data_IF_126984622702
#
_entry.id   IF_126984622702
#
_cell.length_a   1.000
_cell.length_b   1.000
_cell.length_c   1.000
_cell.angle_alpha   90.00
_cell.angle_beta   90.00
_cell.angle_gamma   90.00
#
_symmetry.space_group_name_H-M   'P 1'
#
loop_
_entity.id
_entity.type
_entity.pdbx_description
1 polymer ?
#
# COMPACT_ATOMS: atom_id res chain seq x y z
N UNK A 1 17.84 10.10 33.25
CA UNK A 1 19.01 10.16 32.80
C UNK A 1 19.42 11.48 32.14
N UNK A 2 20.47 12.42 32.49
CA UNK A 2 21.10 13.26 31.83
C UNK A 2 22.13 12.53 30.79
N UNK A 3 21.94 13.43 29.48
CA UNK A 3 23.33 12.90 28.47
C UNK A 3 24.45 14.19 28.39
N UNK A 4 25.76 13.83 28.57
CA UNK A 4 26.19 15.44 28.48
C UNK A 4 26.78 15.11 27.17
N UNK A 5 26.85 14.35 26.19
CA UNK A 5 27.09 14.67 24.84
C UNK A 5 26.36 14.00 23.90
N UNK A 6 25.01 14.20 23.79
CA UNK A 6 24.48 13.82 23.17
C UNK A 6 24.43 13.61 21.45
N UNK A 7 24.49 12.12 20.88
CA UNK A 7 24.50 12.14 19.48
C UNK A 7 23.59 11.15 18.94
N UNK A 8 23.21 11.88 17.57
CA UNK A 8 22.23 10.51 16.87
C UNK A 8 23.14 9.88 16.00
N UNK A 9 22.96 8.55 15.72
CA UNK A 9 23.63 7.94 15.26
C UNK A 9 23.01 7.03 14.10
N UNK A 10 23.54 6.61 13.38
CA UNK A 10 22.21 5.82 12.12
C UNK A 10 22.98 4.57 11.48
N UNK A 11 22.49 3.53 11.62
CA UNK A 11 22.83 2.37 10.25
C UNK A 11 21.50 1.30 9.71
N UNK A 12 21.95 1.42 8.92
CA UNK A 12 21.43 0.31 7.97
C UNK A 12 20.96 -1.52 8.36
N UNK A 13 19.98 -1.21 9.19
CA UNK A 13 20.23 -3.33 9.40
C UNK A 13 19.26 -3.68 8.61
N UNK A 14 19.82 -5.44 8.14
CA UNK A 14 19.24 -6.11 6.66
C UNK A 14 17.63 -6.29 6.65
N UNK A 15 17.58 -6.81 8.22
CA UNK A 15 15.68 -6.71 8.54
C UNK A 15 14.98 -5.71 9.59
N UNK A 16 15.58 -4.93 9.42
CA UNK A 16 14.92 -3.26 9.94
C UNK A 16 14.92 -2.38 9.85
N UNK A 17 15.13 -1.99 9.07
CA UNK A 17 15.33 -0.70 7.87
C UNK A 17 16.54 0.01 8.55
N UNK A 18 16.21 1.28 8.79
CA UNK A 18 17.17 2.52 9.16
C UNK A 18 17.14 2.32 10.92
N UNK A 19 17.89 1.89 11.48
CA UNK A 19 18.35 1.83 12.66
C UNK A 19 18.84 3.43 13.00
N UNK A 20 18.16 4.20 14.40
CA UNK A 20 18.56 5.41 14.94
C UNK A 20 18.81 4.63 16.31
N UNK A 21 19.84 5.53 17.00
CA UNK A 21 20.48 5.27 18.21
C UNK A 21 20.80 6.73 19.07
N UNK A 22 20.57 6.89 19.81
CA UNK A 22 21.25 7.87 20.87
C UNK A 22 21.92 7.57 21.77
N UNK A 23 23.54 8.05 21.76
CA UNK A 23 24.44 8.09 22.67
C UNK A 23 25.15 8.96 23.24
N UNK A 24 25.82 9.00 23.93
CA UNK A 24 26.97 9.93 24.82
C UNK A 24 28.28 9.54 24.43
N UNK A 25 28.00 10.35 23.26
CA UNK A 25 29.43 10.80 22.36
C UNK A 25 30.01 9.21 21.90
N UNK A 26 29.37 8.75 21.50
CA UNK A 26 30.03 7.60 20.89
C UNK A 26 29.51 7.65 19.15
N UNK A 27 30.29 7.29 18.77
CA UNK A 27 29.50 6.87 17.03
C UNK A 27 29.50 5.70 17.04
N UNK A 28 29.43 4.37 17.74
CA UNK A 28 28.63 3.10 17.40
C UNK A 28 27.80 3.38 17.92
N UNK A 29 26.64 2.56 17.06
CA UNK A 29 25.59 2.06 17.29
C UNK A 29 25.46 1.30 18.65
N UNK A 30 25.95 0.20 18.63
CA UNK A 30 26.48 -0.48 20.10
C UNK A 30 26.32 0.20 21.10
N UNK A 31 26.68 1.26 21.06
CA UNK A 31 26.70 2.33 22.53
C UNK A 31 25.62 2.73 23.03
N UNK A 32 24.53 2.33 21.86
CA UNK A 32 23.31 3.26 21.99
C UNK A 32 22.71 3.02 23.32
N UNK A 33 22.05 3.81 24.22
CA UNK A 33 21.59 4.65 25.09
C UNK A 33 20.11 3.65 24.96
N UNK A 34 19.46 4.05 23.90
CA UNK A 34 18.01 4.31 23.49
C UNK A 34 18.22 3.88 21.50
N UNK A 35 17.64 2.75 21.21
CA UNK A 35 17.89 2.50 20.19
C UNK A 35 16.12 2.30 19.40
N UNK A 36 16.00 2.99 18.39
CA UNK A 36 14.69 2.59 17.77
C UNK A 36 14.79 2.42 16.15
N UNK A 37 14.01 1.49 15.88
CA UNK A 37 14.52 1.62 14.02
C UNK A 37 13.04 2.36 13.77
N UNK A 38 13.64 3.33 12.54
CA UNK A 38 12.51 3.76 11.78
C UNK A 38 12.36 2.54 10.50
N UNK A 39 11.06 2.11 10.77
CA UNK A 39 10.60 1.40 9.74
C UNK A 39 10.38 2.34 8.56
N UNK A 40 11.20 1.98 7.67
CA UNK A 40 10.62 2.41 6.07
C UNK A 40 9.09 1.82 5.95
N UNK A 41 8.39 2.91 6.81
CA UNK A 41 6.86 2.17 6.27
C UNK A 41 6.60 0.92 5.49
N UNK A 42 5.85 0.25 6.02
CA UNK A 42 5.30 -1.13 5.42
C UNK A 42 3.79 -0.45 4.95
N UNK A 43 3.34 1.24 4.80
CA UNK A 43 2.14 1.37 4.23
C UNK A 43 2.01 1.23 3.22
N UNK A 44 2.89 1.24 2.22
CA UNK A 44 2.76 0.71 1.06
C UNK A 44 2.41 -1.08 0.58
N UNK A 45 2.71 -1.66 1.57
CA UNK A 45 2.39 -2.95 1.54
C UNK A 45 0.49 -2.72 1.83
N UNK A 46 -0.02 -2.25 2.68
CA UNK A 46 -1.54 -1.72 2.82
C UNK A 46 -2.40 -1.29 1.81
N UNK A 47 -1.67 0.08 1.22
CA UNK A 47 -1.80 0.73 0.21
C UNK A 47 -2.00 0.14 -0.93
N UNK A 48 -1.11 -0.93 -1.19
CA UNK A 48 -0.96 -1.63 -2.71
C UNK A 48 -2.16 -3.02 -2.49
N UNK A 49 -2.09 -3.59 -1.09
CA UNK A 49 -3.47 -4.35 -1.16
C UNK A 49 -4.74 -3.53 -1.03
N UNK A 50 -4.82 -2.35 -0.71
CA UNK A 50 -6.52 -2.26 -1.07
C UNK A 50 -6.43 -1.41 -2.41
N UNK A 51 -5.66 -1.12 -3.13
CA UNK A 51 -5.65 -0.86 -4.42
C UNK A 51 -5.95 -2.12 -5.04
N UNK A 52 -5.43 -3.06 -5.12
CA UNK A 52 -5.31 -4.44 -5.55
C UNK A 52 -7.30 -5.10 -5.58
N UNK A 53 -7.20 -4.82 -4.03
CA UNK A 53 -8.64 -4.99 -3.79
C UNK A 53 -10.00 -4.75 -4.40
N UNK A 54 -10.11 -3.11 -4.27
CA UNK A 54 -10.45 -2.14 -5.15
C UNK A 54 -10.54 -2.58 -6.78
N UNK A 55 -9.16 -2.39 -7.29
CA UNK A 55 -9.28 -3.15 -8.82
C UNK A 55 -10.01 -4.58 -9.21
N UNK A 56 -10.04 -5.53 -8.42
CA UNK A 56 -10.44 -6.47 -8.05
C UNK A 56 -12.36 -6.59 -8.31
N UNK A 57 -12.62 -6.04 -7.26
CA UNK A 57 -13.87 -5.30 -7.26
C UNK A 57 -14.32 -4.82 -8.49
N UNK A 58 -14.13 -3.29 -8.49
CA UNK A 58 -14.68 -2.77 -10.20
C UNK A 58 -14.20 -3.68 -11.29
N UNK A 59 -13.18 -4.53 -11.77
CA UNK A 59 -13.39 -5.59 -12.89
C UNK A 59 -14.19 -6.26 -12.55
N UNK A 60 -14.73 -6.73 -11.41
CA UNK A 60 -15.96 -7.99 -11.65
C UNK A 60 -16.97 -7.41 -11.85
N UNK A 61 -17.15 -6.07 -10.95
CA UNK A 61 -18.32 -5.23 -11.94
C UNK A 61 -18.53 -4.73 -13.20
N UNK A 62 -17.45 -4.46 -13.74
CA UNK A 62 -17.44 -3.98 -14.87
C UNK A 62 -17.96 -4.97 -16.05
N UNK A 63 -17.30 -6.57 -15.72
CA UNK A 63 -17.87 -7.55 -16.30
C UNK A 63 -19.15 -8.00 -16.21
N UNK A 64 -19.81 -7.33 -15.08
CA UNK A 64 -21.33 -7.95 -15.14
C UNK A 64 -22.27 -6.67 -16.07
N UNK A 65 -21.60 -4.87 -15.75
CA UNK A 65 -22.80 -4.17 -16.61
C UNK A 65 -22.20 -5.03 -18.07
N UNK A 66 -20.77 -5.42 -18.54
CA UNK A 66 -20.79 -5.80 -20.15
C UNK A 66 -22.28 -6.51 -20.31
N UNK A 67 -21.86 -7.91 -19.16
CA UNK A 67 -22.79 -8.87 -19.84
C UNK A 67 -24.87 -8.18 -20.04
N UNK A 68 -24.89 -7.51 -19.02
CA UNK A 68 -26.42 -6.29 -18.58
C UNK A 68 -26.43 -5.58 -20.33
N UNK A 69 -25.44 -5.32 -20.31
CA UNK A 69 -25.12 -4.09 -21.77
C UNK A 69 -25.73 -4.91 -23.37
N UNK A 70 -24.94 -5.97 -23.16
CA UNK A 70 -24.98 -7.27 -24.08
C UNK A 70 -26.44 -8.02 -24.40
N UNK A 71 -27.14 -7.86 -22.75
CA UNK A 71 -28.55 -8.24 -22.83
C UNK A 71 -29.80 -6.96 -23.34
N UNK A 72 -29.04 -6.18 -22.72
CA UNK A 72 -29.89 -4.92 -23.70
C UNK A 72 -29.95 -4.66 -24.75
N UNK A 73 -28.76 -5.36 -25.81
CA UNK A 73 -28.44 -4.75 -27.06
C UNK A 73 -29.26 -5.95 -27.90
N UNK A 74 -29.17 -7.14 -27.71
CA UNK A 74 -29.96 -7.99 -27.90
C UNK A 74 -31.98 -8.00 -27.83
N UNK A 75 -32.12 -7.36 -27.08
CA UNK A 75 -33.37 -7.25 -26.97
C UNK A 75 -33.88 -5.90 -27.76
N UNK A 76 -33.32 -4.95 -27.71
CA UNK A 76 -33.61 -3.68 -28.48
C UNK A 76 -33.17 -4.14 -29.75
N UNK A 77 -32.30 -4.72 -30.28
CA UNK A 77 -32.39 -5.92 -31.81
C UNK A 77 -33.40 -6.60 -32.44
N UNK A 78 -34.33 -7.08 -31.12
CA UNK A 78 -35.34 -7.84 -31.44
C UNK A 78 -36.72 -6.84 -31.18
N UNK A 79 -36.95 -5.73 -30.35
CA UNK A 79 -37.76 -5.07 -30.63
C UNK A 79 -37.57 -4.10 -31.90
N UNK A 80 -36.55 -3.42 -32.36
CA UNK A 80 -36.08 -3.00 -33.37
C UNK A 80 -36.51 -3.42 -34.66
N UNK A 81 -36.02 -4.55 -34.55
CA UNK A 81 -36.62 -5.84 -35.71
C UNK A 81 -38.39 -6.49 -35.54
N UNK A 82 -38.80 -6.09 -34.92
CA UNK A 82 -40.11 -6.06 -34.81
C UNK A 82 -41.31 -4.58 -35.05
N UNK A 83 -40.58 -3.84 -34.81
CA UNK A 83 -40.81 -2.10 -34.98
C UNK A 83 -40.94 -2.31 -36.37
N UNK A 84 -40.13 -2.85 -37.27
CA UNK A 84 -39.79 -2.67 -38.80
C UNK A 84 -41.32 -3.70 -39.85
N UNK A 85 -41.69 -4.51 -39.39
CA UNK A 85 -43.04 -5.27 -40.15
C UNK A 85 -43.94 -4.06 -40.22
#
# INVERSE_FOLDING_TARGET
MRLDDPRIVTAKHPNMGNLVGVTNGSRDLSDSIYLSSIDICDDDDREIRTFKTIIQYLTKENDCLKRENRRLIKIYRKIGGLCRT
#
